data_IF_226566721827
#
_entry.id   IF_226566721827
#
_cell.length_a   1.000
_cell.length_b   1.000
_cell.length_c   1.000
_cell.angle_alpha   90.00
_cell.angle_beta   90.00
_cell.angle_gamma   90.00
#
_symmetry.space_group_name_H-M   'P 1'
#
loop_
_entity.id
_entity.type
_entity.pdbx_description
1 polymer ?
#
# COMPACT_ATOMS: atom_id res chain seq x y z
N UNK A 1 8.70 11.46 28.78
CA UNK A 1 8.51 11.17 27.23
C UNK A 1 8.95 9.83 27.16
N UNK A 2 8.00 9.64 26.49
CA UNK A 2 7.07 8.35 26.42
C UNK A 2 8.47 7.41 24.83
N UNK A 3 9.18 6.73 25.32
CA UNK A 3 9.97 6.17 24.61
C UNK A 3 9.48 5.24 23.22
N UNK A 4 8.17 5.10 23.32
CA UNK A 4 7.52 4.30 22.30
C UNK A 4 6.70 5.29 21.58
N UNK A 5 6.23 6.48 21.62
CA UNK A 5 6.15 7.68 21.07
C UNK A 5 7.20 7.99 19.86
N UNK A 6 8.58 8.92 20.75
CA UNK A 6 9.66 8.51 19.99
C UNK A 6 10.34 7.86 18.96
N UNK A 7 9.63 6.46 18.99
CA UNK A 7 10.25 5.27 18.40
C UNK A 7 8.84 5.57 16.92
N UNK A 8 7.66 5.92 17.30
CA UNK A 8 7.14 5.33 16.30
C UNK A 8 7.09 6.25 15.45
N UNK A 9 7.35 7.88 16.02
CA UNK A 9 7.39 9.00 15.12
C UNK A 9 8.37 9.62 14.30
N UNK A 10 9.14 8.95 15.22
CA UNK A 10 10.59 9.73 15.05
C UNK A 10 11.80 8.10 14.29
N UNK A 11 11.62 7.03 14.33
CA UNK A 11 12.06 6.00 13.93
C UNK A 11 11.50 5.58 12.66
N UNK A 12 10.29 5.55 12.53
CA UNK A 12 9.09 5.42 11.00
C UNK A 12 9.57 6.06 9.74
N UNK A 13 9.46 7.61 10.47
CA UNK A 13 9.96 8.84 9.37
C UNK A 13 11.44 8.72 8.99
N UNK A 14 12.47 8.29 9.56
CA UNK A 14 13.92 8.11 9.34
C UNK A 14 14.23 6.92 8.90
N UNK A 15 13.59 5.66 8.73
CA UNK A 15 13.57 4.62 8.14
C UNK A 15 12.72 4.74 6.65
N UNK A 16 11.72 4.89 6.73
CA UNK A 16 11.07 5.47 5.46
C UNK A 16 11.63 6.63 4.67
N UNK A 17 12.45 8.24 5.13
CA UNK A 17 13.28 8.64 4.54
C UNK A 17 14.68 8.00 3.61
N UNK A 18 15.55 7.14 4.76
CA UNK A 18 16.14 6.08 4.50
C UNK A 18 16.24 4.98 2.81
N UNK A 19 14.51 4.51 3.19
CA UNK A 19 14.24 4.05 1.67
C UNK A 19 14.13 4.78 0.42
N UNK A 20 13.83 5.98 1.13
CA UNK A 20 13.38 7.34 -0.45
C UNK A 20 15.43 7.61 -0.87
N UNK A 21 16.13 7.53 0.23
CA UNK A 21 17.80 8.31 -0.26
C UNK A 21 18.30 7.00 -0.91
N UNK A 22 18.26 5.31 -0.78
CA UNK A 22 18.82 4.26 -1.41
C UNK A 22 18.38 3.97 -3.19
N UNK A 23 16.84 5.07 -3.27
CA UNK A 23 16.62 4.89 -4.70
C UNK A 23 17.21 5.85 -5.77
N UNK A 24 17.46 5.38 -6.75
CA UNK A 24 17.39 6.59 -7.95
C UNK A 24 16.60 6.91 -8.65
N UNK A 25 16.07 8.08 -8.70
CA UNK A 25 15.11 9.31 -9.07
C UNK A 25 15.45 8.86 -10.41
N UNK A 26 16.10 8.59 -11.25
CA UNK A 26 16.24 8.04 -12.53
C UNK A 26 15.66 7.04 -13.15
N UNK A 27 15.36 5.97 -11.96
CA UNK A 27 14.87 4.20 -12.11
C UNK A 27 12.89 4.81 -11.86
N UNK A 28 12.94 6.25 -10.84
CA UNK A 28 11.56 6.19 -11.27
C UNK A 28 10.83 6.77 -12.24
N UNK A 29 11.60 7.78 -12.82
CA UNK A 29 10.60 8.55 -13.71
C UNK A 29 10.58 7.20 -15.40
N UNK A 30 11.37 6.60 -15.44
CA UNK A 30 11.22 5.20 -16.16
C UNK A 30 10.10 4.54 -16.33
N UNK A 31 9.95 4.21 -14.89
CA UNK A 31 8.89 2.90 -14.98
C UNK A 31 7.59 3.95 -13.75
N UNK A 32 7.47 5.15 -13.62
CA UNK A 32 6.62 5.99 -13.17
C UNK A 32 5.07 5.70 -13.42
N UNK A 33 4.93 5.55 -14.98
CA UNK A 33 3.71 4.86 -15.19
C UNK A 33 3.00 3.52 -14.42
N UNK A 34 4.14 2.00 -14.58
CA UNK A 34 3.16 1.09 -13.68
C UNK A 34 3.35 1.51 -12.59
N UNK A 35 4.32 2.10 -11.91
CA UNK A 35 3.88 2.14 -10.81
C UNK A 35 3.09 2.95 -10.31
N UNK A 36 2.60 4.11 -11.07
CA UNK A 36 1.49 4.55 -10.52
C UNK A 36 0.10 3.54 -11.17
N UNK A 37 0.18 3.10 -12.35
CA UNK A 37 -0.80 1.95 -12.55
C UNK A 37 -1.37 0.96 -11.48
N UNK A 38 -0.28 0.26 -10.83
CA UNK A 38 -0.30 -0.36 -9.91
C UNK A 38 -0.69 0.13 -8.68
N UNK A 39 -0.06 1.37 -7.95
CA UNK A 39 -0.60 2.22 -6.86
C UNK A 39 -2.29 2.43 -7.00
N UNK A 40 -2.94 2.77 -7.81
CA UNK A 40 -4.26 3.35 -8.29
C UNK A 40 -5.26 1.94 -8.75
N UNK A 41 -4.90 1.63 -9.16
CA UNK A 41 -5.79 1.03 -10.11
C UNK A 41 -5.73 -0.96 -9.41
N UNK A 42 -4.45 -1.00 -8.58
CA UNK A 42 -4.90 -2.08 -7.82
C UNK A 42 -5.40 -1.97 -6.59
N UNK A 43 -4.64 -0.62 -5.74
CA UNK A 43 -5.46 0.11 -4.85
C UNK A 43 -7.12 0.06 -4.86
N UNK A 44 -7.75 0.65 -5.94
CA UNK A 44 -9.00 1.40 -5.76
C UNK A 44 -9.59 -0.41 -6.09
N UNK A 45 -9.12 -1.00 -6.84
CA UNK A 45 -9.73 -2.97 -6.84
C UNK A 45 -9.54 -3.23 -5.77
N UNK A 46 -8.57 -3.27 -4.96
CA UNK A 46 -8.71 -4.29 -3.26
C UNK A 46 -9.60 -3.79 -2.60
N UNK A 47 -9.93 -2.04 -2.67
CA UNK A 47 -10.59 -1.17 -2.00
C UNK A 47 -12.14 -1.85 -2.19
N UNK A 48 -12.38 -1.57 -3.32
CA UNK A 48 -13.91 -2.11 -4.04
C UNK A 48 -14.27 -3.48 -3.44
N UNK A 49 -13.44 -4.28 -3.78
CA UNK A 49 -13.38 -5.77 -3.59
C UNK A 49 -13.51 -5.82 -2.07
N UNK A 50 -13.11 -5.27 -1.34
CA UNK A 50 -13.08 -5.56 0.47
C UNK A 50 -14.20 -5.20 0.73
N UNK A 51 -14.32 -3.74 0.51
CA UNK A 51 -15.50 -3.12 0.37
C UNK A 51 -17.23 -3.57 0.17
N UNK A 52 -17.12 -4.07 -1.15
CA UNK A 52 -18.13 -4.74 -0.92
C UNK A 52 -18.34 -5.85 -0.68
N UNK A 53 -16.96 -6.87 -0.27
CA UNK A 53 -17.26 -7.87 0.53
C UNK A 53 -17.95 -7.90 1.93
N UNK A 54 -17.24 -6.67 2.42
CA UNK A 54 -17.82 -6.45 3.98
C UNK A 54 -19.21 -5.60 3.92
N UNK A 55 -19.56 -4.93 3.07
CA UNK A 55 -20.56 -4.45 2.68
C UNK A 55 -21.99 -6.09 2.35
N UNK A 56 -21.62 -6.74 1.94
CA UNK A 56 -22.18 -7.95 1.99
C UNK A 56 -22.52 -8.71 3.01
N UNK A 57 -21.12 -8.65 4.11
CA UNK A 57 -21.58 -9.40 5.09
C UNK A 57 -22.41 -8.38 6.71
N UNK A 58 -22.19 -7.07 6.23
CA UNK A 58 -23.03 -6.80 6.92
C UNK A 58 -24.92 -6.82 6.77
N UNK A 59 -25.41 -7.16 5.60
CA UNK A 59 -26.61 -7.94 5.18
C UNK A 59 -26.73 -8.96 5.84
N UNK A 60 -26.07 -9.69 6.18
CA UNK A 60 -25.71 -10.96 7.05
C UNK A 60 -25.75 -10.98 8.23
N UNK A 61 -24.84 -9.50 8.99
CA UNK A 61 -25.17 -9.70 10.31
C UNK A 61 -26.29 -8.58 11.04
N UNK A 62 -26.52 -7.55 9.95
CA UNK A 62 -27.56 -6.51 10.27
C UNK A 62 -27.12 -5.21 11.14
N UNK A 63 -25.56 -5.22 10.64
CA UNK A 63 -24.89 -3.88 11.39
C UNK A 63 -24.82 -2.56 10.29
N UNK A 64 -25.26 -2.02 10.61
CA UNK A 64 -24.96 -0.73 9.58
C UNK A 64 -23.40 -0.36 10.04
N UNK A 65 -22.34 -0.44 9.56
CA UNK A 65 -21.24 0.13 9.13
C UNK A 65 -20.94 1.32 8.05
N UNK A 66 -20.44 2.60 8.27
CA UNK A 66 -20.55 3.33 6.89
C UNK A 66 -19.56 2.70 6.03
N UNK A 67 -20.44 2.59 4.38
CA UNK A 67 -19.58 2.34 3.30
C UNK A 67 -18.11 3.05 3.41
N UNK A 68 -18.06 4.00 3.75
CA UNK A 68 -16.78 5.08 3.76
C UNK A 68 -15.87 4.24 4.84
N UNK A 69 -16.00 3.40 6.20
CA UNK A 69 -15.20 3.04 6.58
C UNK A 69 -14.86 1.54 5.96
N UNK A 70 -15.75 0.90 5.20
CA UNK A 70 -15.55 -0.50 4.71
C UNK A 70 -14.30 -0.22 3.40
N UNK A 71 -14.85 0.60 2.73
CA UNK A 71 -13.73 1.48 1.75
C UNK A 71 -12.33 1.57 2.75
N UNK A 72 -12.59 2.33 3.86
CA UNK A 72 -10.74 3.21 4.16
C UNK A 72 -10.29 1.37 4.35
N UNK A 73 -10.85 0.73 5.12
CA UNK A 73 -10.27 -0.73 5.77
C UNK A 73 -9.80 -1.40 4.39
N UNK A 74 -10.63 -1.83 3.24
CA UNK A 74 -9.96 -2.28 1.95
C UNK A 74 -8.91 -1.46 1.61
N UNK A 75 -8.89 -0.40 1.61
CA UNK A 75 -7.51 0.62 0.62
C UNK A 75 -6.21 0.61 2.16
N UNK A 76 -6.31 0.65 2.83
CA UNK A 76 -5.34 0.29 3.82
C UNK A 76 -5.02 -1.23 4.01
N UNK A 77 -5.59 -2.39 3.89
CA UNK A 77 -5.21 -3.73 3.33
C UNK A 77 -4.53 -3.58 2.43
N UNK A 78 -5.42 -2.81 1.27
CA UNK A 78 -4.76 -3.18 -0.48
C UNK A 78 -3.34 -2.01 -0.17
N UNK A 79 -2.87 -1.02 0.86
CA UNK A 79 -1.64 -1.10 0.28
C UNK A 79 -0.20 -1.27 0.39
N UNK A 80 0.11 -2.05 -0.65
CA UNK A 80 1.16 -2.70 -1.26
C UNK A 80 2.15 -1.95 -1.62
N UNK A 81 3.43 -1.61 -0.88
CA UNK A 81 4.42 -1.03 -1.92
C UNK A 81 4.74 -1.86 -3.19
N UNK A 82 4.82 -0.73 -4.14
CA UNK A 82 5.12 -1.42 -5.46
C UNK A 82 6.63 -1.34 -5.76
N UNK A 83 7.50 -0.24 -4.82
CA UNK A 83 9.15 -0.58 -4.36
C UNK A 83 9.74 -2.44 -4.53
N UNK A 84 9.13 -3.31 -3.15
CA UNK A 84 9.05 -4.05 -3.21
C UNK A 84 9.33 -5.21 -4.38
N UNK A 85 8.23 -4.87 -4.84
CA UNK A 85 7.66 -6.15 -6.13
C UNK A 85 9.03 -6.04 -7.50
N UNK A 86 9.62 -4.51 -7.30
CA UNK A 86 10.30 -4.34 -8.42
C UNK A 86 11.97 -4.64 -8.12
N UNK A 87 12.05 -4.84 -6.55
CA UNK A 87 12.99 -5.78 -6.08
C UNK A 87 12.98 -7.08 -6.33
N UNK A 88 11.83 -7.60 -6.16
CA UNK A 88 11.47 -9.08 -6.77
C UNK A 88 11.97 -9.31 -8.00
N UNK A 89 11.28 -8.87 -8.79
CA UNK A 89 11.12 -8.54 -10.28
C UNK A 89 12.42 -8.84 -10.92
N UNK A 90 13.29 -7.61 -10.58
CA UNK A 90 14.66 -7.51 -11.25
C UNK A 90 15.49 -8.64 -10.52
N UNK A 91 15.04 -9.24 -9.76
CA UNK A 91 15.86 -10.55 -8.92
C UNK A 91 15.49 -11.91 -10.22
N UNK A 92 14.35 -11.63 -10.29
CA UNK A 92 13.27 -13.12 -11.32
C UNK A 92 14.04 -12.65 -12.46
N UNK A 93 14.41 -11.43 -12.94
CA UNK A 93 14.83 -11.23 -14.69
C UNK A 93 16.07 -11.05 -14.67
N UNK A 94 17.04 -11.96 -14.18
CA UNK A 94 18.21 -12.42 -14.57
C UNK A 94 18.07 -14.06 -15.12
N UNK A 95 17.82 -13.58 -16.36
CA UNK A 95 18.36 -14.90 -17.88
C UNK A 95 19.77 -14.56 -17.62
N UNK A 96 20.55 -15.54 -18.53
CA UNK A 96 22.23 -14.83 -19.67
C UNK A 96 21.74 -14.38 -20.34
#
# INVERSE_FOLDING_TARGET
IDFYDFLINGVICFILTSSALKFKISDLKSYWKQISILATIALVLCAVLFGSLLYGFQLLVGYHVPILVLLLLGAALGATDPIGIKGVLSSIRAPH
#
